data_IF_213547714779
#
_entry.id   IF_213547714779
#
_cell.length_a   1.000
_cell.length_b   1.000
_cell.length_c   1.000
_cell.angle_alpha   90.00
_cell.angle_beta   90.00
_cell.angle_gamma   90.00
#
_symmetry.space_group_name_H-M   'P 1'
#
loop_
_entity.id
_entity.type
_entity.pdbx_description
1 polymer ?
#
# COMPACT_ATOMS: atom_id res chain seq x y z
N UNK A 1 4.31 49.01 9.77
CA UNK A 1 5.66 48.07 10.22
C UNK A 1 5.95 46.90 9.68
N UNK A 2 6.92 47.00 8.33
CA UNK A 2 7.42 45.29 7.76
C UNK A 2 8.00 44.95 8.88
N UNK A 3 7.47 43.70 9.10
CA UNK A 3 8.85 43.05 9.79
C UNK A 3 9.31 42.78 8.99
N UNK A 4 11.06 43.33 9.94
CA UNK A 4 12.21 42.93 9.25
C UNK A 4 12.23 41.25 8.95
N UNK A 5 12.26 40.26 7.92
CA UNK A 5 12.34 38.73 8.10
C UNK A 5 13.44 39.05 7.74
N UNK A 6 14.62 37.81 8.45
CA UNK A 6 15.42 37.26 8.49
C UNK A 6 15.24 36.10 7.45
N UNK A 7 15.61 35.98 6.12
CA UNK A 7 16.30 34.98 5.75
C UNK A 7 16.36 33.67 6.54
N UNK A 8 15.59 32.62 6.18
CA UNK A 8 15.83 31.56 6.73
C UNK A 8 15.21 31.45 8.50
N UNK A 9 14.50 32.55 8.88
CA UNK A 9 13.86 32.16 10.27
C UNK A 9 12.31 32.16 9.93
N UNK A 10 12.09 31.51 8.53
CA UNK A 10 10.89 31.25 8.67
C UNK A 10 10.03 30.13 9.21
N UNK A 11 9.03 30.08 9.52
CA UNK A 11 8.42 28.71 10.01
C UNK A 11 8.40 27.70 8.94
N UNK A 12 8.52 26.57 8.79
CA UNK A 12 8.68 25.73 7.96
C UNK A 12 7.52 24.34 8.40
N UNK A 13 7.55 24.48 9.44
CA UNK A 13 6.48 23.56 10.39
C UNK A 13 5.87 22.64 9.39
N UNK A 14 4.80 23.54 8.98
CA UNK A 14 3.81 22.79 7.70
C UNK A 14 3.96 22.50 6.97
N UNK A 15 4.80 23.08 6.09
CA UNK A 15 6.18 23.03 5.25
C UNK A 15 6.25 21.29 4.94
N UNK A 16 6.97 21.15 6.17
CA UNK A 16 7.72 19.41 6.33
C UNK A 16 6.70 18.82 6.89
N UNK A 17 5.56 19.02 7.74
CA UNK A 17 4.41 18.42 7.60
C UNK A 17 3.37 17.77 6.67
N UNK A 18 3.63 18.92 5.79
CA UNK A 18 2.78 18.41 4.12
C UNK A 18 3.87 17.43 3.58
N UNK A 19 5.22 17.54 3.60
CA UNK A 19 6.19 16.44 2.78
C UNK A 19 6.34 15.63 3.53
N UNK A 20 6.39 15.35 4.65
CA UNK A 20 6.14 13.84 5.45
C UNK A 20 4.82 13.78 5.19
N UNK A 21 3.53 13.72 5.14
CA UNK A 21 2.29 12.85 4.53
C UNK A 21 2.55 12.73 3.00
N UNK A 22 3.09 13.68 2.09
CA UNK A 22 3.18 13.27 0.90
C UNK A 22 4.04 11.83 0.48
N UNK A 23 5.10 11.39 1.69
CA UNK A 23 6.05 10.78 1.53
C UNK A 23 5.09 9.71 2.31
N UNK A 24 4.44 9.61 3.19
CA UNK A 24 3.55 8.54 4.05
C UNK A 24 2.98 7.99 2.63
N UNK A 25 2.08 8.76 2.23
CA UNK A 25 0.91 8.57 1.45
C UNK A 25 1.68 7.88 -0.18
N UNK A 26 3.14 8.18 -0.73
CA UNK A 26 3.66 7.63 -1.42
C UNK A 26 4.29 6.18 -1.08
N UNK A 27 4.52 6.05 0.45
CA UNK A 27 5.01 4.71 0.50
C UNK A 27 3.76 3.70 0.52
N UNK A 28 2.55 4.29 1.10
CA UNK A 28 1.71 3.53 1.12
C UNK A 28 1.42 3.09 0.06
N UNK A 29 0.99 3.54 -1.28
CA UNK A 29 0.54 3.63 -2.56
C UNK A 29 1.35 3.02 -3.33
N UNK A 30 2.69 3.27 -2.87
CA UNK A 30 3.24 1.98 -3.67
C UNK A 30 3.19 0.74 -3.28
N UNK A 31 3.20 0.31 -2.27
CA UNK A 31 3.22 -0.81 -1.19
C UNK A 31 1.58 -1.74 -1.54
N UNK A 32 -0.04 -0.87 -1.61
CA UNK A 32 -1.27 -1.34 -2.03
C UNK A 32 -0.91 -1.83 -3.94
N UNK A 33 0.17 -0.99 -4.33
CA UNK A 33 -0.25 -1.44 -6.12
C UNK A 33 0.90 -2.21 -6.36
N UNK A 34 2.23 -2.45 -5.42
CA UNK A 34 2.86 -3.82 -5.69
C UNK A 34 2.33 -5.00 -5.28
N UNK A 35 1.69 -4.96 -4.09
CA UNK A 35 1.02 -6.49 -3.72
C UNK A 35 0.11 -6.40 -4.56
N UNK A 36 -1.02 -5.65 -4.75
CA UNK A 36 -2.13 -5.90 -5.90
C UNK A 36 -1.64 -6.94 -7.06
N UNK A 37 -0.28 -5.92 -8.29
CA UNK A 37 0.11 -5.97 -9.42
C UNK A 37 0.75 -7.79 -9.06
N UNK A 38 1.79 -8.18 -7.30
CA UNK A 38 2.37 -9.20 -7.63
C UNK A 38 1.02 -10.17 -7.39
N UNK A 39 -0.14 -10.15 -6.91
CA UNK A 39 -1.38 -11.13 -7.42
C UNK A 39 -1.71 -11.48 -8.45
N UNK A 40 -2.11 -10.21 -9.12
CA UNK A 40 -2.36 -10.57 -10.94
C UNK A 40 -1.42 -11.31 -11.63
N UNK A 41 0.15 -11.16 -11.57
CA UNK A 41 0.56 -11.61 -12.14
C UNK A 41 0.79 -13.22 -12.21
N UNK A 42 0.85 -13.27 -10.71
CA UNK A 42 0.94 -14.53 -9.78
C UNK A 42 -0.11 -15.67 -10.70
N UNK A 43 -1.57 -15.15 -11.00
CA UNK A 43 -2.32 -15.87 -11.02
C UNK A 43 -2.40 -16.11 -12.62
N UNK A 44 -2.16 -14.66 -13.03
CA UNK A 44 -2.27 -14.75 -15.06
C UNK A 44 -0.94 -14.59 -15.78
N UNK A 45 0.22 -14.36 -15.12
CA UNK A 45 1.22 -14.58 -15.91
C UNK A 45 2.06 -15.55 -15.37
N UNK A 46 2.21 -16.15 -14.36
CA UNK A 46 2.99 -17.34 -14.06
C UNK A 46 1.79 -18.89 -13.87
N UNK A 47 0.27 -18.50 -13.60
CA UNK A 47 -0.67 -19.41 -14.33
C UNK A 47 -0.64 -20.20 -12.69
N UNK A 48 -0.27 -19.70 -11.19
CA UNK A 48 -0.69 -20.30 -9.90
C UNK A 48 -1.80 -20.25 -9.85
N UNK A 49 -2.26 -21.21 -8.59
CA UNK A 49 -3.69 -21.70 -8.57
C UNK A 49 -3.52 -19.87 -7.27
N UNK A 50 -5.11 -19.85 -7.40
CA UNK A 50 -5.75 -18.39 -6.62
C UNK A 50 -5.53 -18.12 -5.71
N UNK A 51 -5.91 -19.22 -4.84
CA UNK A 51 -5.16 -19.09 -3.77
C UNK A 51 -3.75 -19.00 -2.72
N UNK A 52 -2.80 -19.96 -3.90
CA UNK A 52 -1.37 -20.16 -3.77
C UNK A 52 -1.12 -18.33 -3.90
N UNK A 53 -1.86 -18.18 -4.80
CA UNK A 53 -1.19 -16.43 -5.25
C UNK A 53 -1.34 -15.48 -4.15
N UNK A 54 -2.84 -15.31 -3.66
CA UNK A 54 -3.52 -14.47 -2.62
C UNK A 54 -2.32 -15.04 -0.99
N UNK A 55 -1.98 -16.31 -0.99
CA UNK A 55 -1.37 -16.17 0.30
C UNK A 55 0.42 -15.61 -0.03
N UNK A 56 0.69 -15.93 -0.82
CA UNK A 56 2.13 -14.86 -1.68
C UNK A 56 1.72 -14.04 -1.24
N UNK A 57 1.12 -13.41 -1.91
CA UNK A 57 1.04 -11.92 -1.95
C UNK A 57 0.72 -11.09 -0.55
N UNK A 58 -0.02 -12.07 -0.07
CA UNK A 58 -0.83 -11.23 1.27
C UNK A 58 0.80 -11.54 2.49
N UNK A 59 1.31 -12.55 1.68
CA UNK A 59 2.88 -12.34 2.84
C UNK A 59 3.79 -11.23 2.55
N UNK A 60 4.17 -10.88 1.10
CA UNK A 60 5.04 -9.91 0.44
C UNK A 60 4.29 -8.61 1.17
N UNK A 61 2.88 -8.03 0.83
CA UNK A 61 2.58 -7.18 1.24
C UNK A 61 2.89 -7.03 2.80
N UNK A 62 2.41 -8.12 3.80
CA UNK A 62 2.45 -8.23 4.86
C UNK A 62 4.12 -7.58 5.62
N UNK A 63 5.20 -8.44 4.95
CA UNK A 63 6.38 -8.37 5.47
C UNK A 63 6.65 -6.80 4.46
N UNK A 64 6.38 -6.14 3.78
CA UNK A 64 6.33 -5.50 3.39
C UNK A 64 6.05 -3.85 4.35
N UNK A 65 4.62 -3.72 4.12
CA UNK A 65 4.74 -3.43 5.41
C UNK A 65 5.04 -3.25 6.68
N UNK A 66 4.99 -4.11 7.37
CA UNK A 66 5.93 -4.13 8.67
C UNK A 66 7.79 -3.88 8.45
N UNK A 67 8.23 -4.12 7.25
CA UNK A 67 9.56 -3.29 7.17
C UNK A 67 9.46 -1.85 6.82
N UNK A 68 8.70 -1.28 6.33
CA UNK A 68 8.26 -0.11 6.13
C UNK A 68 7.39 0.62 7.46
N UNK A 69 7.18 -0.30 8.64
CA UNK A 69 6.18 0.45 9.41
C UNK A 69 5.22 1.34 9.14
N UNK A 70 4.32 0.65 8.53
CA UNK A 70 3.11 1.33 8.03
C UNK A 70 1.85 1.40 9.42
N UNK A 71 1.14 2.10 9.00
CA UNK A 71 0.15 2.24 10.18
C UNK A 71 -0.87 1.73 10.02
N UNK A 72 -1.94 1.75 10.87
CA UNK A 72 -3.54 0.98 10.98
C UNK A 72 -3.98 1.09 9.60
N UNK A 73 -3.91 2.14 9.17
CA UNK A 73 -4.77 2.43 7.50
C UNK A 73 -4.46 1.40 6.31
N UNK A 74 -2.71 1.16 6.33
CA UNK A 74 -2.77 0.06 5.52
C UNK A 74 -3.04 -1.25 5.86
N UNK A 75 -2.84 -2.21 7.48
CA UNK A 75 -3.65 -3.15 7.56
C UNK A 75 -4.87 -3.47 7.69
N UNK A 76 -5.77 -2.42 7.34
CA UNK A 76 -7.37 -2.65 7.00
C UNK A 76 -7.22 -2.48 5.28
N UNK A 77 -6.61 -2.02 4.86
CA UNK A 77 -5.99 -1.62 3.30
C UNK A 77 -5.96 -3.86 2.72
N UNK A 78 -4.82 -3.49 3.41
CA UNK A 78 -4.19 -5.31 3.32
C UNK A 78 -5.79 -6.32 3.09
N UNK A 79 -6.13 -5.85 4.61
CA UNK A 79 -7.27 -7.64 4.99
C UNK A 79 -8.41 -6.72 4.18
N UNK A 80 -8.96 -5.93 3.28
CA UNK A 80 -9.93 -5.72 2.63
C UNK A 80 -9.93 -6.35 1.39
N UNK A 81 -8.14 -5.96 0.77
CA UNK A 81 -8.05 -6.71 -0.65
C UNK A 81 -8.30 -8.07 -0.49
N UNK A 82 -7.83 -8.83 0.68
CA UNK A 82 -7.25 -10.04 1.00
C UNK A 82 -8.80 -11.33 0.55
N UNK A 83 -10.02 -10.07 1.32
CA UNK A 83 -11.53 -10.69 1.53
C UNK A 83 -12.18 -10.13 -0.44
N UNK A 84 -11.66 -8.83 -0.52
CA UNK A 84 -12.19 -8.74 -2.13
C UNK A 84 -11.42 -9.82 -3.25
N UNK A 85 -10.16 -10.37 -3.09
CA UNK A 85 -9.53 -11.36 -3.78
C UNK A 85 -10.03 -12.47 -2.99
N UNK A 86 -10.49 -13.01 -2.27
CA UNK A 86 -11.22 -14.24 -2.09
C UNK A 86 -12.58 -14.24 -2.82
N UNK A 87 -13.42 -13.23 -2.32
CA UNK A 87 -14.39 -13.40 -3.48
C UNK A 87 -14.54 -13.01 -4.37
N UNK A 88 -13.46 -12.78 -5.53
CA UNK A 88 -13.63 -13.04 -6.49
C UNK A 88 -12.91 -14.47 -7.48
N UNK A 89 -11.50 -14.69 -6.54
CA UNK A 89 -11.02 -15.90 -6.79
C UNK A 89 -11.87 -17.43 -6.41
N UNK A 90 -13.16 -17.07 -5.42
CA UNK A 90 -13.91 -17.93 -5.23
C UNK A 90 -14.92 -18.04 -6.47
N UNK A 91 -15.51 -17.14 -6.92
CA UNK A 91 -16.60 -16.83 -7.99
C UNK A 91 -15.72 -17.16 -9.43
N UNK A 92 -14.60 -16.54 -9.60
CA UNK A 92 -14.38 -17.25 -10.62
C UNK A 92 -13.80 -18.97 -10.95
N UNK A 93 -13.52 -19.61 -9.26
CA UNK A 93 -13.66 -20.91 -9.22
C UNK A 93 -14.84 -21.38 -9.15
N UNK A 94 -16.00 -20.86 -9.20
CA UNK A 94 -17.41 -21.71 -9.45
C UNK A 94 -17.83 -21.30 -10.77
N UNK A 95 -17.21 -20.30 -12.09
CA UNK A 95 -17.86 -20.51 -13.34
C UNK A 95 -16.64 -21.15 -14.40
N UNK A 96 -15.03 -21.63 -13.31
CA UNK A 96 -14.16 -22.36 -13.97
C UNK A 96 -14.85 -24.00 -14.31
#
# INVERSE_FOLDING_TARGET
MAEEYIRGDMDISEHKASFDGFIGVSVYSTLVIVTTLLCVILVFGAHFHWLTAMFVSAIVGGLGGFFLKQGAGYWATLVVLAIIGFIIGGLVSLLA
#
